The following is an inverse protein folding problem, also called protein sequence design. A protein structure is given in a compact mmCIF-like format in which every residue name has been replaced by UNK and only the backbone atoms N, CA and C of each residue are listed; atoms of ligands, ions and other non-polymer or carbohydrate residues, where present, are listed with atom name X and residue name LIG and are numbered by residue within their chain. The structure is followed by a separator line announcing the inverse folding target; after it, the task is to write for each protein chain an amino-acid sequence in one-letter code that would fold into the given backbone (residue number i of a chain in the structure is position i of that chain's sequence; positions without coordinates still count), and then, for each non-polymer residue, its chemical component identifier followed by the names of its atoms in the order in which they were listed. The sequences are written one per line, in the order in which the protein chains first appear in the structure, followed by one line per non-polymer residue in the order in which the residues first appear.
data_IF_286162656462
#
_entry.id   IF_286162656462
#
_cell.length_a   1.000
_cell.length_b   1.000
_cell.length_c   1.000
_cell.angle_alpha   90.00
_cell.angle_beta   90.00
_cell.angle_gamma   90.00
#
_symmetry.space_group_name_H-M   'P 1'
#
loop_
_entity.id
_entity.type
_entity.pdbx_description
1 polymer ?
#
# COMPACT_ATOMS: atom_id res chain seq x y z
N UNK A 1 -12.06 22.74 -9.09
CA UNK A 1 -13.62 21.78 -8.26
C UNK A 1 -13.38 20.16 -8.94
N UNK A 2 -13.69 19.64 -10.07
CA UNK A 2 -13.30 18.32 -10.71
C UNK A 2 -12.07 17.60 -10.08
N UNK A 3 -10.73 18.66 -10.37
CA UNK A 3 -9.53 17.79 -10.10
C UNK A 3 -9.44 17.65 -8.95
N UNK A 4 -10.15 18.35 -7.62
CA UNK A 4 -9.97 18.39 -6.16
C UNK A 4 -10.88 16.98 -6.07
N UNK A 5 -11.94 16.72 -6.37
CA UNK A 5 -12.72 15.50 -6.05
C UNK A 5 -11.79 14.27 -6.45
N UNK A 6 -11.15 14.10 -7.88
CA UNK A 6 -10.59 13.15 -8.03
C UNK A 6 -9.02 12.97 -7.82
N UNK A 7 -8.77 14.14 -7.00
CA UNK A 7 -7.58 13.63 -6.06
C UNK A 7 -7.78 13.00 -4.50
N UNK A 8 -9.04 13.34 -3.95
CA UNK A 8 -10.11 12.77 -2.83
C UNK A 8 -10.30 11.24 -2.81
N UNK A 9 -10.74 10.90 -4.26
CA UNK A 9 -11.11 9.40 -4.78
C UNK A 9 -9.94 8.77 -4.70
N UNK A 10 -9.07 8.99 -5.27
CA UNK A 10 -7.42 8.14 -5.70
C UNK A 10 -6.76 7.95 -3.91
N UNK A 11 -7.09 9.25 -3.52
CA UNK A 11 -6.33 9.04 -1.95
C UNK A 11 -7.37 8.16 -0.85
N UNK A 12 -8.88 8.05 -1.33
CA UNK A 12 -9.50 7.10 -0.83
C UNK A 12 -9.38 5.69 -1.31
N UNK A 13 -8.63 5.25 -2.76
CA UNK A 13 -8.45 4.01 -3.33
C UNK A 13 -6.88 3.57 -2.68
N UNK A 14 -6.30 4.45 -2.82
CA UNK A 14 -4.76 4.63 -1.96
C UNK A 14 -5.02 3.77 -0.51
N UNK A 15 -5.74 4.45 0.29
CA UNK A 15 -6.12 4.34 1.69
C UNK A 15 -6.66 2.74 2.00
N UNK A 16 -7.94 2.37 1.53
CA UNK A 16 -8.55 1.38 1.30
C UNK A 16 -7.56 0.12 0.65
N UNK A 17 -6.76 0.62 -0.24
CA UNK A 17 -5.81 -0.71 -0.86
C UNK A 17 -4.51 -0.71 -0.05
N UNK A 18 -3.97 0.16 0.73
CA UNK A 18 -2.73 -0.05 1.55
C UNK A 18 -3.83 -0.49 3.13
N UNK A 19 -4.92 -0.63 4.08
CA UNK A 19 -5.24 -1.28 4.90
C UNK A 19 -5.46 -2.25 4.47
N UNK A 20 -6.09 -2.79 2.97
CA UNK A 20 -5.99 -4.42 2.58
C UNK A 20 -4.61 -4.91 2.76
N UNK A 21 -3.85 -4.77 1.85
CA UNK A 21 -2.35 -5.34 1.89
C UNK A 21 -1.47 -5.11 3.30
N UNK A 22 -1.59 -3.98 4.49
CA UNK A 22 -1.21 -4.13 5.80
C UNK A 22 -2.11 -5.67 6.48
N UNK A 23 -3.47 -5.24 5.94
CA UNK A 23 -3.86 -6.61 6.67
C UNK A 23 -3.82 -7.91 6.36
N UNK A 24 -3.69 -8.05 4.86
CA UNK A 24 -3.54 -9.52 4.25
C UNK A 24 -1.92 -9.84 4.95
N UNK A 25 -1.08 -8.69 5.13
CA UNK A 25 0.03 -8.96 5.34
C UNK A 25 0.38 -9.38 6.64
N UNK A 26 -0.49 -8.80 7.73
CA UNK A 26 -0.70 -8.94 9.09
C UNK A 26 -1.18 -10.84 9.08
N UNK A 27 -2.07 -10.88 8.56
CA UNK A 27 -3.07 -12.45 8.71
C UNK A 27 -1.97 -13.50 8.44
N UNK A 28 -1.23 -13.54 7.01
CA UNK A 28 -0.44 -14.42 6.11
C UNK A 28 0.93 -14.34 7.37
N UNK A 29 0.75 -13.42 8.50
CA UNK A 29 2.37 -13.64 9.50
C UNK A 29 1.75 -14.66 10.47
N UNK A 30 0.77 -15.01 10.68
CA UNK A 30 -0.14 -15.82 11.73
C UNK A 30 -0.36 -16.86 11.23
N UNK A 31 -0.78 -16.59 10.00
CA UNK A 31 -1.21 -18.30 9.22
C UNK A 31 0.30 -19.02 8.71
N UNK A 32 1.31 -19.64 9.77
CA UNK A 32 2.10 -20.46 9.12
C UNK A 32 1.57 -21.40 8.36
N UNK A 33 1.51 -21.06 6.81
CA UNK A 33 1.78 -21.92 5.77
C UNK A 33 2.62 -22.53 5.47
N UNK A 34 2.20 -23.68 5.97
CA UNK A 34 2.87 -25.07 5.62
C UNK A 34 3.05 -24.74 3.95
N UNK A 35 4.24 -23.89 3.33
CA UNK A 35 4.92 -24.40 2.28
C UNK A 35 5.15 -25.39 1.68
N UNK A 36 4.74 -25.71 0.43
CA UNK A 36 5.24 -27.23 -0.08
C UNK A 36 6.55 -26.80 0.06
N UNK A 37 7.23 -28.15 -0.34
CA UNK A 37 8.83 -28.19 -0.29
C UNK A 37 9.20 -27.52 -1.85
N UNK A 38 10.06 -26.52 -1.87
CA UNK A 38 10.62 -26.49 -3.17
C UNK A 38 10.13 -24.67 -3.66
N UNK A 39 9.46 -24.13 -2.86
CA UNK A 39 8.77 -22.70 -3.13
C UNK A 39 9.89 -21.88 -2.48
N UNK A 40 10.24 -21.06 -2.48
CA UNK A 40 11.32 -19.60 -2.80
C UNK A 40 10.41 -18.81 -1.79
N UNK A 41 10.47 -18.58 -0.23
CA UNK A 41 9.38 -17.30 0.01
C UNK A 41 9.74 -16.22 0.22
N UNK A 42 9.51 -15.36 -0.52
CA UNK A 42 9.75 -13.75 -0.44
C UNK A 42 10.10 -13.48 1.36
N UNK A 43 10.71 -12.28 1.35
CA UNK A 43 11.33 -12.07 2.81
C UNK A 43 9.76 -11.31 2.85
N UNK A 44 9.12 -11.64 4.00
CA UNK A 44 7.71 -10.81 4.38
C UNK A 44 7.89 -9.58 4.82
N UNK A 45 9.61 -9.38 5.43
CA UNK A 45 10.13 -7.69 5.83
C UNK A 45 10.62 -6.97 4.57
N UNK A 46 10.52 -7.32 3.79
CA UNK A 46 10.73 -7.03 2.41
C UNK A 46 10.20 -6.20 1.84
N UNK A 47 8.84 -7.28 1.95
CA UNK A 47 7.62 -7.14 0.80
C UNK A 47 6.93 -5.87 2.35
N UNK A 48 6.86 -5.60 2.93
CA UNK A 48 6.16 -4.65 3.84
C UNK A 48 7.25 -3.51 3.72
N UNK A 49 8.59 -3.54 3.68
CA UNK A 49 9.05 -2.10 3.71
C UNK A 49 8.87 -1.44 2.20
N UNK A 50 8.86 -2.31 1.28
CA UNK A 50 8.64 -1.56 -0.29
C UNK A 50 7.49 -1.46 0.05
N UNK A 51 6.29 -2.16 0.91
CA UNK A 51 5.02 -1.45 0.64
C UNK A 51 4.37 -0.14 0.99
N UNK A 52 5.43 -0.17 2.51
CA UNK A 52 5.78 0.80 3.02
C UNK A 52 5.95 2.29 2.44
N UNK A 53 6.91 2.30 1.45
CA UNK A 53 7.44 2.72 0.88
C UNK A 53 7.14 3.59 -0.45
N UNK A 54 6.15 2.91 -1.01
CA UNK A 54 5.24 3.15 -2.17
C UNK A 54 4.02 3.79 -1.12
N UNK A 55 3.42 3.42 -0.32
CA UNK A 55 2.73 4.22 0.50
C UNK A 55 3.07 5.23 0.55
N UNK A 56 3.97 5.85 1.50
CA UNK A 56 4.81 7.04 1.63
C UNK A 56 4.81 7.88 0.46
N UNK A 57 5.23 7.46 -0.83
CA UNK A 57 5.84 7.95 -1.91
C UNK A 57 4.50 8.31 -2.22
N UNK A 58 3.45 7.26 -2.48
CA UNK A 58 2.42 7.77 -3.25
C UNK A 58 1.54 8.92 -2.40
N UNK A 59 1.38 9.32 -0.74
CA UNK A 59 0.69 10.23 -0.46
C UNK A 59 1.56 11.25 -0.21
N UNK A 60 3.03 11.29 -0.53
CA UNK A 60 3.60 12.82 -0.80
C UNK A 60 3.22 13.11 -2.34
N UNK A 61 3.57 11.88 -2.93
CA UNK A 61 2.51 12.39 -4.31
C UNK A 61 1.32 12.76 -4.74
N UNK A 62 0.60 12.80 -3.90
CA UNK A 62 -0.84 13.35 -3.57
C UNK A 62 -1.04 14.53 -3.23
N UNK A 63 -0.28 14.95 -2.43
CA UNK A 63 0.18 16.18 -1.74
C UNK A 63 0.47 17.26 -2.57
N UNK A 64 1.63 16.91 -3.29
CA UNK A 64 2.51 17.51 -4.02
C UNK A 64 1.14 17.59 -5.51
N UNK A 65 0.71 17.12 -5.68
CA UNK A 65 -0.40 17.57 -6.90
C UNK A 65 -1.38 17.86 -6.10
N UNK A 66 -2.09 17.70 -5.20
CA UNK A 66 -3.10 18.91 -4.31
C UNK A 66 -2.24 20.58 -4.57
N UNK A 67 -1.39 20.62 -3.50
CA UNK A 67 -0.46 21.59 -3.67
C UNK A 67 -0.41 22.44 -4.52
N UNK A 68 0.25 21.43 -5.53
CA UNK A 68 -0.32 22.82 -7.72
C UNK A 68 -1.86 22.84 -8.06
N UNK A 69 -2.29 22.26 -7.56
CA UNK A 69 -3.71 22.79 -7.58
C UNK A 69 -5.01 23.27 -6.99
N UNK A 70 -3.94 24.48 -5.77
CA UNK A 70 -4.75 25.46 -4.95
C UNK A 70 -3.91 26.71 -5.50
#
# INVERSE_FOLDING_TARGET
MLSWALVVIVAIVVAVGQALLIRSAWRFRKTLAILPPGISRSDPRGDLAWTLVTAIGTVAFLAFVAQSLL
#
